data_IF_851749163010
#
_entry.id   IF_851749163010
#
_cell.length_a   1.000
_cell.length_b   1.000
_cell.length_c   1.000
_cell.angle_alpha   90.00
_cell.angle_beta   90.00
_cell.angle_gamma   90.00
#
_symmetry.space_group_name_H-M   'P 1'
#
loop_
_entity.id
_entity.type
_entity.pdbx_description
1 polymer ?
#
# COMPACT_ATOMS: atom_id res chain seq x y z
N UNK A 1 9.12 9.01 0.64
CA UNK A 1 8.14 8.77 -0.41
C UNK A 1 6.55 9.57 0.09
N UNK A 2 6.19 10.73 -1.02
CA UNK A 2 5.21 11.60 -0.53
C UNK A 2 3.59 10.74 -0.30
N UNK A 3 3.11 11.29 0.49
CA UNK A 3 1.65 10.83 0.74
C UNK A 3 0.90 11.27 -0.21
N UNK A 4 0.10 10.79 -1.01
CA UNK A 4 -0.35 10.66 -2.51
C UNK A 4 -1.14 9.85 -2.74
N UNK A 5 -1.90 10.05 -3.09
CA UNK A 5 -3.02 8.97 -3.84
C UNK A 5 -2.40 8.45 -4.86
N UNK A 6 -1.65 8.31 -5.83
CA UNK A 6 -0.47 7.78 -6.87
C UNK A 6 0.22 7.00 -5.72
N UNK A 7 0.93 7.57 -4.63
CA UNK A 7 1.96 6.34 -4.32
C UNK A 7 1.21 5.60 -3.26
N UNK A 8 0.32 6.03 -2.52
CA UNK A 8 -0.75 5.32 -1.65
C UNK A 8 -1.21 4.07 -2.42
N UNK A 9 -1.64 4.27 -3.73
CA UNK A 9 -1.77 2.75 -4.59
C UNK A 9 -0.92 2.03 -5.40
N UNK A 10 0.44 2.85 -5.11
CA UNK A 10 1.88 1.84 -5.33
C UNK A 10 2.00 1.35 -4.46
N UNK A 11 1.91 1.70 -2.89
CA UNK A 11 2.34 0.88 -1.86
C UNK A 11 1.32 -0.40 -1.64
N UNK A 12 -0.43 0.16 -2.23
CA UNK A 12 -1.08 -1.09 -1.55
C UNK A 12 -0.89 -2.33 -3.06
N UNK A 13 -0.15 -1.70 -4.10
CA UNK A 13 0.32 -2.74 -5.59
C UNK A 13 0.92 -3.51 -4.82
N UNK A 14 1.84 -2.67 -4.29
CA UNK A 14 3.19 -3.87 -4.02
C UNK A 14 2.74 -4.93 -2.73
N UNK A 15 2.03 -4.32 -1.99
CA UNK A 15 1.33 -5.33 -0.96
C UNK A 15 0.59 -6.79 -1.53
N UNK A 16 -0.35 -6.17 -2.53
CA UNK A 16 -1.14 -7.20 -3.36
C UNK A 16 0.00 -8.14 -3.62
N UNK A 17 0.87 -7.70 -4.59
CA UNK A 17 1.33 -8.78 -5.61
C UNK A 17 2.74 -9.27 -4.45
N UNK A 18 2.80 -9.18 -3.40
CA UNK A 18 3.29 -9.96 -2.68
C UNK A 18 2.54 -10.75 -1.83
N UNK A 19 1.00 -11.13 -2.04
CA UNK A 19 0.59 -12.04 -1.50
C UNK A 19 -0.03 -13.18 -2.41
N UNK A 20 -0.03 -14.66 -1.84
CA UNK A 20 -0.50 -15.74 -2.52
C UNK A 20 -1.15 -15.21 -3.58
N UNK A 21 -1.24 -15.61 -4.73
CA UNK A 21 -2.29 -15.21 -6.01
C UNK A 21 -4.04 -16.23 -5.55
N UNK A 22 -3.91 -16.90 -4.61
CA UNK A 22 -5.59 -17.49 -4.19
C UNK A 22 -5.72 -16.24 -3.34
N UNK A 23 -5.11 -15.73 -2.70
CA UNK A 23 -5.71 -14.53 -1.39
C UNK A 23 -5.39 -13.71 -1.69
N UNK A 24 -5.42 -13.48 -3.61
CA UNK A 24 -5.26 -12.08 -4.39
C UNK A 24 -7.23 -11.63 -4.21
N UNK A 25 -7.49 -10.65 -3.88
CA UNK A 25 -8.83 -10.21 -3.74
C UNK A 25 -8.73 -8.92 -4.43
N UNK A 26 -9.80 -8.56 -5.62
CA UNK A 26 -9.80 -6.84 -6.25
C UNK A 26 -9.79 -6.29 -4.10
N UNK A 27 -11.08 -6.59 -3.86
CA UNK A 27 -11.60 -5.67 -2.29
C UNK A 27 -10.17 -5.67 -1.04
N UNK A 28 -9.27 -6.53 -1.74
CA UNK A 28 -7.74 -6.26 -0.52
C UNK A 28 -7.39 -5.29 -0.92
N UNK A 29 -6.64 -5.24 -2.31
CA UNK A 29 -6.64 -3.44 -2.66
C UNK A 29 -7.21 -2.53 -2.44
N UNK A 30 -8.71 -2.42 -2.67
CA UNK A 30 -9.31 -1.61 -2.54
C UNK A 30 -9.06 -1.14 -0.95
N UNK A 31 -9.54 -2.39 0.18
CA UNK A 31 -9.64 -1.62 1.57
C UNK A 31 -8.16 -1.07 2.25
N UNK A 32 -6.75 -1.91 1.51
CA UNK A 32 -5.64 -1.70 1.91
C UNK A 32 -5.37 0.20 1.72
N UNK A 33 -5.92 0.74 0.49
CA UNK A 33 -5.88 1.78 -0.36
C UNK A 33 -6.83 2.99 0.79
N UNK A 34 -8.05 2.49 0.84
CA UNK A 34 -8.68 3.38 2.08
C UNK A 34 -8.54 3.34 3.48
N UNK A 35 -7.72 2.31 3.76
CA UNK A 35 -6.96 2.53 5.13
C UNK A 35 -5.82 3.35 5.19
N UNK A 36 -4.80 3.19 4.01
CA UNK A 36 -3.82 3.98 3.98
C UNK A 36 -4.26 6.00 3.68
N UNK A 37 -5.10 5.70 3.38
CA UNK A 37 -6.28 7.45 2.91
C UNK A 37 -5.99 8.06 3.90
N UNK A 38 -6.62 7.33 5.00
CA UNK A 38 -7.18 7.41 6.22
C UNK A 38 -5.73 7.59 7.07
N UNK A 39 -5.14 7.11 7.06
CA UNK A 39 -3.94 6.79 7.89
C UNK A 39 -3.03 7.36 7.71
N UNK A 40 -2.10 8.34 7.36
CA UNK A 40 -0.42 8.38 6.64
C UNK A 40 0.60 7.63 7.67
N UNK A 41 0.22 7.51 9.06
CA UNK A 41 0.94 7.06 9.61
C UNK A 41 1.31 5.08 9.27
N UNK A 42 0.19 4.65 8.68
CA UNK A 42 0.31 3.46 8.36
C UNK A 42 1.32 3.61 6.61
N UNK A 43 1.08 4.50 6.28
CA UNK A 43 1.81 4.32 4.93
C UNK A 43 3.05 4.67 4.94
N UNK A 44 3.36 5.17 5.99
CA UNK A 44 5.06 5.65 6.03
C UNK A 44 5.64 4.32 6.70
N UNK A 45 4.73 3.80 7.38
CA UNK A 45 5.17 2.36 8.26
C UNK A 45 4.85 1.10 6.96
N UNK A 46 3.94 1.42 5.83
CA UNK A 46 4.61 0.12 5.43
C UNK A 46 5.52 0.32 4.05
N UNK A 47 5.91 1.81 4.24
CA UNK A 47 6.49 2.66 2.98
C UNK A 47 8.31 2.33 3.44
N UNK A 48 8.09 2.17 4.88
CA UNK A 48 9.75 1.89 5.43
C UNK A 48 9.55 -0.16 5.21
N UNK A 49 8.73 -0.59 6.06
CA UNK A 49 8.86 -2.17 5.95
C UNK A 49 8.94 -2.38 4.59
N UNK A 50 8.69 -1.97 3.37
CA UNK A 50 8.65 -2.53 1.78
C UNK A 50 9.64 -1.59 1.45
N UNK A 51 10.80 -0.92 2.20
CA UNK A 51 11.85 -0.28 1.63
C UNK A 51 11.77 0.74 0.22
N UNK A 52 10.56 1.25 0.29
CA UNK A 52 9.61 1.75 -1.01
C UNK A 52 10.52 3.25 -0.57
N UNK A 53 11.34 3.90 0.30
CA UNK A 53 11.77 5.13 0.03
C UNK A 53 12.89 5.89 -0.21
N UNK A 54 12.69 6.85 -1.00
CA UNK A 54 13.40 7.55 -1.73
C UNK A 54 13.45 7.91 -3.14
N UNK A 55 11.94 7.39 -3.78
CA UNK A 55 10.86 7.73 -4.58
C UNK A 55 10.55 9.29 -4.86
#
# INVERSE_FOLDING_TARGET
MNYTDENIMAVAQKIVNDMDPDDLMSYVYDDLVAIMDKDEELFHCNVDVLQMEGE
#
